data_IF_563047988841
#
_entry.id   IF_563047988841
#
_cell.length_a   1.000
_cell.length_b   1.000
_cell.length_c   1.000
_cell.angle_alpha   90.00
_cell.angle_beta   90.00
_cell.angle_gamma   90.00
#
_symmetry.space_group_name_H-M   'P 1'
#
loop_
_entity.id
_entity.type
_entity.pdbx_description
1 polymer ?
#
# COMPACT_ATOMS: atom_id res chain seq x y z
N UNK A 1 -4.15 -25.07 16.16
CA UNK A 1 -4.23 -25.87 15.23
C UNK A 1 -5.26 -26.15 13.96
N UNK A 2 -6.64 -26.56 14.48
CA UNK A 2 -7.58 -26.53 13.21
C UNK A 2 -7.47 -25.21 11.94
N UNK A 3 -7.21 -24.29 12.67
CA UNK A 3 -7.63 -23.00 11.40
C UNK A 3 -6.59 -22.94 10.75
N UNK A 4 -5.13 -23.09 11.30
CA UNK A 4 -3.47 -23.33 10.81
C UNK A 4 -3.88 -23.94 9.71
N UNK A 5 -3.59 -24.90 9.96
CA UNK A 5 -3.85 -26.43 9.14
C UNK A 5 -4.47 -26.38 7.88
N UNK A 6 -5.55 -25.33 7.94
CA UNK A 6 -6.66 -25.16 6.79
C UNK A 6 -6.13 -23.77 6.18
N UNK A 7 -5.45 -22.92 6.62
CA UNK A 7 -4.76 -21.91 6.06
C UNK A 7 -3.85 -22.28 5.63
N UNK A 8 -3.10 -23.21 5.34
CA UNK A 8 -1.81 -23.53 4.66
C UNK A 8 -2.47 -24.67 3.72
N UNK A 9 -3.26 -25.32 4.02
CA UNK A 9 -4.33 -25.92 2.75
C UNK A 9 -4.59 -25.14 1.37
N UNK A 10 -5.65 -23.84 1.72
CA UNK A 10 -5.76 -22.77 1.48
C UNK A 10 -4.55 -22.47 0.31
N UNK A 11 -3.72 -21.78 1.01
CA UNK A 11 -2.83 -21.42 0.27
C UNK A 11 -1.30 -22.28 -0.65
N UNK A 12 -1.77 -23.40 -0.34
CA UNK A 12 -1.71 -24.64 -1.17
C UNK A 12 0.33 -24.74 -0.71
N UNK A 13 0.74 -24.66 0.45
CA UNK A 13 1.31 -24.86 1.52
C UNK A 13 2.70 -23.42 1.05
N UNK A 14 1.99 -22.89 -0.59
CA UNK A 14 3.29 -21.39 -0.66
C UNK A 14 3.23 -20.26 0.31
N UNK A 15 3.96 -20.45 1.37
CA UNK A 15 3.90 -19.30 2.55
C UNK A 15 5.29 -18.11 1.99
N UNK A 16 5.74 -18.47 1.24
CA UNK A 16 6.93 -17.76 0.73
C UNK A 16 6.17 -16.25 -0.89
N UNK A 17 6.51 -14.84 0.60
CA UNK A 17 6.33 -14.10 -0.28
C UNK A 17 7.38 -13.15 -0.46
N UNK A 18 7.36 -12.00 -1.45
CA UNK A 18 8.43 -10.94 -1.52
C UNK A 18 7.83 -9.67 -1.77
N UNK A 19 8.34 -9.04 -0.74
CA UNK A 19 7.57 -8.01 -0.26
C UNK A 19 8.26 -6.70 -0.72
N UNK A 20 7.59 -5.57 -1.31
CA UNK A 20 8.55 -4.08 -1.68
C UNK A 20 9.64 -3.24 -0.74
N UNK A 21 10.15 -4.00 0.46
CA UNK A 21 10.41 -3.17 1.01
C UNK A 21 11.81 -2.96 1.00
N UNK A 22 12.70 -3.74 0.74
CA UNK A 22 13.99 -4.47 0.59
C UNK A 22 13.94 -3.57 -0.95
N UNK A 23 13.44 -3.76 -1.87
CA UNK A 23 13.91 -3.08 -3.40
C UNK A 23 13.60 -1.86 -2.93
N UNK A 24 12.34 -1.41 -2.61
CA UNK A 24 12.78 0.46 -2.14
C UNK A 24 13.68 1.35 -1.63
N UNK A 25 14.66 0.17 -0.45
CA UNK A 25 15.75 0.73 -0.17
C UNK A 25 16.59 0.82 -1.41
N UNK A 26 17.03 -0.47 -1.97
CA UNK A 26 17.74 -0.72 -2.87
C UNK A 26 18.25 0.34 -4.09
N UNK A 27 16.74 0.95 -4.55
CA UNK A 27 16.08 1.10 -5.45
C UNK A 27 16.45 2.94 -4.86
N UNK A 28 16.31 3.42 -3.42
CA UNK A 28 16.60 4.65 -3.33
C UNK A 28 18.16 5.04 -3.41
N UNK A 29 18.67 4.28 -2.96
CA UNK A 29 20.43 3.54 -2.91
C UNK A 29 20.95 3.96 -4.44
N UNK A 30 20.15 3.27 -5.23
CA UNK A 30 20.80 2.82 -6.67
C UNK A 30 20.71 4.73 -7.24
N UNK A 31 19.51 5.19 -6.82
CA UNK A 31 19.14 6.72 -6.96
C UNK A 31 20.28 7.51 -6.77
N UNK A 32 21.20 7.10 -5.96
CA UNK A 32 22.07 7.83 -5.16
C UNK A 32 21.51 8.50 -3.49
N UNK A 33 20.72 8.23 -3.20
CA UNK A 33 19.91 8.58 -1.78
C UNK A 33 21.01 7.70 -0.85
N UNK A 34 22.02 8.73 -0.17
CA UNK A 34 22.90 7.90 1.05
C UNK A 34 22.15 8.34 1.70
N UNK A 35 22.16 6.62 3.10
CA UNK A 35 21.72 6.78 4.10
C UNK A 35 22.83 7.21 4.85
N UNK A 36 22.92 8.43 5.83
CA UNK A 36 23.84 8.57 6.62
C UNK A 36 23.49 8.33 7.92
N UNK A 37 24.21 8.29 9.04
CA UNK A 37 24.13 7.83 10.47
C UNK A 37 23.61 8.59 11.40
N UNK A 38 22.98 10.06 10.93
CA UNK A 38 22.04 10.63 11.64
C UNK A 38 20.30 10.70 11.38
N UNK A 39 19.69 10.75 12.35
CA UNK A 39 18.31 9.84 12.28
C UNK A 39 17.56 11.06 11.70
N UNK A 40 17.92 11.97 11.60
CA UNK A 40 17.11 13.06 10.65
C UNK A 40 17.79 13.44 9.59
N UNK A 41 18.05 12.78 8.99
CA UNK A 41 18.45 12.93 7.34
C UNK A 41 16.91 13.09 6.63
N UNK A 42 17.28 13.71 5.12
CA UNK A 42 16.25 13.98 3.99
C UNK A 42 16.25 12.45 3.55
N UNK A 43 17.34 11.79 3.58
CA UNK A 43 17.23 10.24 2.80
C UNK A 43 16.52 9.50 4.04
N UNK A 44 16.44 10.02 5.13
CA UNK A 44 15.78 9.06 6.15
C UNK A 44 14.09 9.36 6.17
N UNK A 45 14.36 10.22 5.92
CA UNK A 45 12.69 11.19 6.07
C UNK A 45 11.75 10.35 4.57
N UNK A 46 12.88 10.58 3.69
CA UNK A 46 11.87 10.01 2.20
C UNK A 46 12.05 8.42 2.26
N UNK A 47 13.02 7.62 3.10
CA UNK A 47 12.33 6.38 2.99
C UNK A 47 11.36 5.89 4.28
N UNK A 48 10.81 7.18 5.46
CA UNK A 48 9.90 6.54 6.35
C UNK A 48 8.57 7.09 5.23
N UNK A 49 8.41 7.64 4.14
CA UNK A 49 7.86 8.04 3.48
C UNK A 49 7.46 7.35 2.68
N UNK A 50 8.27 6.55 1.95
CA UNK A 50 7.96 5.35 0.56
C UNK A 50 7.33 3.91 2.02
N UNK A 51 7.77 3.77 2.78
CA UNK A 51 7.56 2.89 3.70
C UNK A 51 5.89 3.28 4.50
N UNK A 52 5.35 4.27 4.53
CA UNK A 52 4.35 4.62 4.97
C UNK A 52 3.68 4.23 3.88
N UNK A 53 3.43 5.00 2.27
CA UNK A 53 3.15 4.52 1.30
C UNK A 53 2.46 2.75 1.05
N UNK A 54 3.84 1.86 1.24
CA UNK A 54 3.70 1.02 0.97
C UNK A 54 2.68 0.01 2.41
N UNK A 55 2.86 0.61 3.40
CA UNK A 55 2.03 -0.10 4.32
C UNK A 55 0.71 0.25 4.14
N UNK A 56 0.46 1.58 3.48
CA UNK A 56 -0.78 2.10 3.66
C UNK A 56 -1.65 1.27 2.53
N UNK A 57 -0.61 0.73 1.19
CA UNK A 57 -1.07 -0.15 -0.27
C UNK A 57 -1.53 -1.48 0.55
N UNK A 58 -1.35 -1.88 1.46
CA UNK A 58 -1.72 -3.26 2.04
C UNK A 58 -3.33 -3.43 2.75
N UNK A 59 -4.10 -1.94 2.95
CA UNK A 59 -4.78 -1.83 3.37
C UNK A 59 -6.37 -1.20 1.96
N UNK A 60 -5.60 -0.78 1.11
CA UNK A 60 -6.08 -0.24 -0.47
C UNK A 60 -7.21 -1.56 -0.60
N UNK A 61 -8.07 -1.55 -1.03
CA UNK A 61 -9.35 -1.59 -1.65
C UNK A 61 -9.02 -2.08 -2.79
N UNK A 62 -7.90 -1.97 -3.52
CA UNK A 62 -7.19 -1.96 -5.10
C UNK A 62 -6.85 -3.15 -5.30
N UNK A 63 -6.26 -3.70 -4.14
CA UNK A 63 -5.27 -4.83 -3.31
C UNK A 63 -4.33 -4.72 -5.00
N UNK A 64 -3.49 -3.92 -4.47
CA UNK A 64 -1.91 -3.38 -5.64
C UNK A 64 -1.34 -4.64 -4.80
N UNK A 65 -0.67 -5.31 -3.91
CA UNK A 65 -0.15 -6.08 -3.85
C UNK A 65 -0.68 -7.81 -4.19
N UNK A 66 -1.52 -7.53 -4.66
CA UNK A 66 -2.12 -9.06 -5.72
C UNK A 66 -2.48 -9.26 -7.42
N UNK A 67 -1.69 -7.71 -7.20
CA UNK A 67 -2.17 -6.95 -8.75
C UNK A 67 -0.98 -6.85 -9.69
N UNK A 68 -0.05 -6.39 -9.20
CA UNK A 68 1.18 -5.86 -9.40
C UNK A 68 2.87 -6.53 -8.69
N UNK A 69 3.85 -6.41 -9.47
CA UNK A 69 5.05 -6.62 -8.75
C UNK A 69 5.64 -6.15 -7.56
N UNK A 70 6.00 -6.17 -7.03
CA UNK A 70 6.97 -5.61 -5.34
C UNK A 70 7.76 -4.64 -6.27
N UNK A 71 8.48 -4.90 -7.19
CA UNK A 71 9.57 -3.74 -8.04
C UNK A 71 8.32 -2.73 -8.31
N UNK A 72 7.49 -2.62 -9.08
CA UNK A 72 6.84 -1.86 -9.49
C UNK A 72 6.01 -1.20 -8.23
N UNK A 73 5.49 -1.77 -7.25
CA UNK A 73 4.89 -1.30 -6.13
C UNK A 73 6.38 -0.16 -5.10
N UNK A 74 7.08 -0.86 -4.81
CA UNK A 74 8.57 -0.36 -4.79
C UNK A 74 8.83 1.23 -5.43
N UNK A 75 9.19 1.47 -6.67
CA UNK A 75 8.85 2.23 -7.86
C UNK A 75 8.48 3.32 -7.44
N UNK A 76 6.75 3.31 -7.63
CA UNK A 76 5.64 3.85 -7.14
C UNK A 76 5.50 4.48 -6.06
N UNK A 77 6.52 3.99 -5.10
CA UNK A 77 6.05 4.52 -3.56
C UNK A 77 7.23 5.43 -3.44
N UNK A 78 8.27 4.69 -3.98
CA UNK A 78 9.73 5.85 -4.13
C UNK A 78 9.52 7.59 -4.95
N UNK A 79 8.90 7.16 -6.35
CA UNK A 79 8.03 8.51 -6.96
C UNK A 79 7.43 8.99 -6.41
N UNK A 80 5.96 8.57 -5.74
CA UNK A 80 5.49 9.47 -4.76
C UNK A 80 6.16 10.35 -3.68
N UNK A 81 6.90 9.61 -3.38
CA UNK A 81 7.46 9.64 -1.71
C UNK A 81 8.13 11.47 -2.11
N UNK A 82 9.11 11.04 -3.21
CA UNK A 82 10.11 11.88 -3.49
C UNK A 82 9.21 13.09 -3.69
N UNK A 83 8.19 13.25 -4.85
CA UNK A 83 7.69 14.29 -5.03
C UNK A 83 7.11 15.28 -3.78
N UNK A 84 7.04 14.48 -2.93
CA UNK A 84 5.89 14.59 -1.65
C UNK A 84 6.80 15.59 -0.47
N UNK A 85 7.91 15.09 -0.85
CA UNK A 85 9.14 15.42 0.29
C UNK A 85 10.09 16.58 -0.70
N UNK A 86 9.75 17.08 -1.84
CA UNK A 86 10.62 17.47 -2.78
C UNK A 86 12.23 17.09 -2.96
N UNK A 87 12.39 16.25 -3.51
CA UNK A 87 13.85 15.50 -3.48
C UNK A 87 13.41 15.29 -5.02
N UNK A 88 14.97 15.89 -5.63
CA UNK A 88 14.97 15.70 -6.95
C UNK A 88 15.82 14.41 -7.63
N UNK A 89 14.55 13.35 -7.66
CA UNK A 89 15.11 12.31 -8.69
C UNK A 89 15.78 12.75 -10.02
N UNK A 90 16.37 11.75 -10.94
CA UNK A 90 16.92 11.82 -11.94
C UNK A 90 15.43 12.09 -13.07
N UNK A 91 15.88 13.14 -13.72
CA UNK A 91 14.83 13.94 -14.97
C UNK A 91 14.08 12.86 -16.25
N UNK A 92 14.84 12.08 -16.00
CA UNK A 92 14.83 10.50 -17.36
C UNK A 92 13.58 9.80 -16.22
N UNK A 93 13.14 8.89 -17.45
CA UNK A 93 12.55 7.81 -17.09
C UNK A 93 12.83 6.60 -16.25
N UNK A 94 14.01 6.92 -14.82
CA UNK A 94 14.69 6.39 -13.99
C UNK A 94 13.65 4.74 -13.48
N UNK A 95 12.53 4.98 -13.29
CA UNK A 95 11.68 3.86 -13.32
C UNK A 95 11.73 2.88 -14.09
N UNK A 96 12.17 2.70 -15.55
CA UNK A 96 11.94 1.69 -16.10
C UNK A 96 13.63 0.96 -15.83
N UNK A 97 14.38 1.61 -15.90
CA UNK A 97 15.27 0.76 -14.96
C UNK A 97 15.40 -0.16 -13.66
N UNK A 98 13.95 -0.27 -13.42
CA UNK A 98 13.15 -1.51 -12.47
C UNK A 98 12.47 -2.07 -12.66
N UNK A 99 11.96 -2.29 -14.27
CA UNK A 99 11.02 -3.21 -14.75
C UNK A 99 9.81 -2.35 -14.32
N UNK A 100 9.58 -1.03 -14.67
CA UNK A 100 8.34 -0.12 -13.88
C UNK A 100 8.12 0.48 -15.25
N UNK A 101 6.95 0.45 -15.81
CA UNK A 101 6.39 1.04 -16.94
C UNK A 101 5.37 2.30 -16.62
N UNK A 102 5.55 2.84 -17.52
CA UNK A 102 4.93 4.55 -17.16
C UNK A 102 3.32 4.06 -16.49
N UNK A 103 2.50 3.68 -17.44
CA UNK A 103 0.94 3.35 -17.23
C UNK A 103 0.59 2.67 -16.05
N UNK A 104 1.36 1.60 -15.22
CA UNK A 104 1.77 0.92 -14.43
C UNK A 104 2.34 1.65 -13.10
N UNK A 105 3.00 2.76 -13.47
CA UNK A 105 3.77 3.76 -12.28
C UNK A 105 2.44 4.74 -12.30
N UNK A 106 1.85 5.24 -13.17
CA UNK A 106 0.48 6.38 -12.99
C UNK A 106 -0.37 5.28 -12.55
N UNK A 107 -1.01 4.39 -12.41
CA UNK A 107 -1.71 3.29 -11.87
C UNK A 107 -1.84 3.29 -10.93
N UNK A 108 -0.50 2.99 -9.87
CA UNK A 108 0.03 2.99 -8.55
C UNK A 108 -0.22 3.77 -8.12
N UNK A 109 0.55 5.37 -8.45
CA UNK A 109 0.62 6.42 -7.83
C UNK A 109 -0.74 7.44 -7.52
N UNK A 110 -1.47 6.77 -8.40
CA UNK A 110 -3.22 7.33 -8.30
C UNK A 110 -3.93 6.36 -7.01
N UNK A 111 -3.43 5.35 -7.48
CA UNK A 111 -3.72 4.24 -6.05
C UNK A 111 -3.04 4.70 -4.55
N UNK A 112 -1.98 4.71 -4.50
CA UNK A 112 -1.52 4.99 -3.15
C UNK A 112 -2.08 6.42 -2.90
N UNK A 113 -2.16 7.18 -3.87
CA UNK A 113 -2.81 8.83 -3.62
C UNK A 113 -4.25 8.42 -3.12
N UNK A 114 -4.86 7.82 -3.53
CA UNK A 114 -6.21 7.79 -3.28
C UNK A 114 -6.50 7.52 -1.88
N UNK A 115 -5.61 6.72 -0.99
CA UNK A 115 -5.70 5.90 0.73
C UNK A 115 -5.76 7.08 1.56
N UNK A 116 -5.66 8.42 1.35
CA UNK A 116 -6.31 9.23 2.70
C UNK A 116 -7.35 9.51 2.58
N UNK A 117 -8.08 9.24 1.27
CA UNK A 117 -9.39 9.55 1.03
C UNK A 117 -10.19 8.81 1.42
N UNK A 118 -9.81 7.33 0.68
CA UNK A 118 -10.51 6.10 2.03
C UNK A 118 -10.74 5.91 3.11
N UNK A 119 -9.42 6.11 3.61
CA UNK A 119 -9.15 6.40 5.43
C UNK A 119 -9.95 7.26 5.60
N UNK A 120 -10.37 8.24 5.16
CA UNK A 120 -11.38 9.65 6.27
C UNK A 120 -12.93 8.69 5.56
N UNK A 121 -13.28 8.46 4.73
CA UNK A 121 -14.15 8.06 4.41
C UNK A 121 -14.55 6.43 5.31
N UNK A 122 -13.75 5.56 5.36
CA UNK A 122 -13.73 4.68 6.44
C UNK A 122 -13.78 5.32 8.05
N UNK A 123 -12.97 6.56 8.18
CA UNK A 123 -12.83 6.71 9.30
C UNK A 123 -14.64 7.49 10.22
N UNK A 124 -15.01 8.50 8.43
CA UNK A 124 -16.33 9.23 9.16
C UNK A 124 -17.68 7.65 9.30
N UNK A 125 -17.31 6.74 8.15
CA UNK A 125 -18.41 5.75 8.46
C UNK A 125 -18.44 5.10 10.13
N UNK A 126 -17.03 4.53 10.57
CA UNK A 126 -17.17 3.95 11.88
C UNK A 126 -16.69 4.42 12.67
N UNK A 127 -16.07 5.50 12.74
CA UNK A 127 -15.30 6.46 13.78
C UNK A 127 -16.40 7.03 14.82
N UNK A 128 -17.70 6.47 14.91
CA UNK A 128 -19.05 6.42 15.88
C UNK A 128 -19.71 5.48 15.69
N UNK A 129 -19.28 3.91 15.30
CA UNK A 129 -19.72 2.96 14.92
C UNK A 129 -18.81 1.96 15.35
N UNK A 130 -19.45 0.74 16.23
CA UNK A 130 -18.68 -0.30 16.36
C UNK A 130 -17.94 -1.36 14.80
N UNK A 131 -17.10 -1.61 14.55
CA UNK A 131 -16.83 -2.22 13.07
C UNK A 131 -16.81 -3.67 13.52
N UNK A 132 -17.90 -4.36 12.53
CA UNK A 132 -18.67 -5.73 12.81
C UNK A 132 -16.87 -6.71 12.87
N UNK A 133 -17.15 -7.52 14.08
CA UNK A 133 -15.89 -8.38 14.20
C UNK A 133 -16.34 -9.74 13.89
N UNK A 134 -17.82 -10.20 13.95
CA UNK A 134 -17.99 -11.42 13.95
C UNK A 134 -19.55 -11.64 13.05
N UNK A 135 -19.40 -12.40 12.83
CA UNK A 135 -20.83 -13.09 11.75
C UNK A 135 -21.68 -12.51 11.96
N UNK A 136 -22.40 -12.70 13.11
CA UNK A 136 -23.88 -12.10 13.53
C UNK A 136 -23.56 -10.62 13.46
N UNK A 137 -22.56 -9.79 13.94
CA UNK A 137 -22.46 -8.36 13.78
C UNK A 137 -22.32 -8.22 12.24
N UNK A 138 -21.48 -8.48 11.73
CA UNK A 138 -21.87 -8.38 10.22
C UNK A 138 -23.08 -8.47 9.36
N UNK A 139 -23.25 -10.04 9.05
CA UNK A 139 -25.11 -9.83 9.00
C UNK A 139 -25.99 -9.13 9.61
N UNK A 140 -25.60 -8.57 10.57
CA UNK A 140 -26.90 -7.89 10.99
C UNK A 140 -26.45 -6.32 10.19
N UNK A 141 -25.09 -5.55 9.79
CA UNK A 141 -24.73 -4.74 8.93
C UNK A 141 -25.22 -4.66 7.85
N UNK A 142 -25.02 -5.79 7.52
CA UNK A 142 -25.49 -6.06 5.64
C UNK A 142 -26.97 -5.87 5.46
N UNK A 143 -28.14 -6.21 6.71
CA UNK A 143 -29.43 -6.43 6.64
C UNK A 143 -29.44 -4.78 6.91
N UNK A 144 -28.99 -3.80 7.52
CA UNK A 144 -28.92 -2.69 8.11
C UNK A 144 -28.89 -2.02 6.76
N UNK A 145 -27.92 -2.43 5.69
CA UNK A 145 -27.65 -1.69 4.41
C UNK A 145 -28.60 -2.02 3.67
N UNK A 146 -28.97 -3.07 3.59
CA UNK A 146 -30.54 -3.26 2.67
C UNK A 146 -31.35 -2.43 2.72
N UNK A 147 -31.88 -2.31 4.16
CA UNK A 147 -33.06 -1.29 4.22
C UNK A 147 -32.87 -0.26 4.20
N UNK A 148 -31.83 0.23 4.74
CA UNK A 148 -31.86 1.67 3.85
C UNK A 148 -31.00 1.78 2.32
N UNK A 149 -31.12 0.99 1.38
CA UNK A 149 -31.23 1.31 0.09
C UNK A 149 -32.54 0.62 -0.61
N UNK A 150 -33.53 -0.09 0.17
CA UNK A 150 -35.08 -0.04 -0.07
C UNK A 150 -35.91 0.57 0.19
N UNK A 151 -34.97 1.78 1.35
CA UNK A 151 -35.73 2.81 1.97
C UNK A 151 -35.76 4.25 0.94
N UNK A 152 -35.13 4.33 -0.27
CA UNK A 152 -34.80 5.45 -1.38
C UNK A 152 -35.66 4.86 -2.25
#
# INVERSE_FOLDING_TARGET
>A
MKTEAHLLRVLGFDTHVALPYTLAINYLQALGIKFDAVEDSPATDLAKRVFAHLNTALLSPQLPYLTHQPSSLATAAVYLAAREIEIKLPAEEWWEVFDTDREELGFLVVAMTSMPGFALEEKAKWGRRKVPMSLDDLEAELERRRMLAEGQ
#
